data_IF_885267423095
#
_entry.id   IF_885267423095
#
_cell.length_a   1.000
_cell.length_b   1.000
_cell.length_c   1.000
_cell.angle_alpha   90.00
_cell.angle_beta   90.00
_cell.angle_gamma   90.00
#
_symmetry.space_group_name_H-M   'P 1'
#
loop_
_entity.id
_entity.type
_entity.pdbx_description
1 polymer ?
#
# COMPACT_ATOMS: atom_id res chain seq x y z
N UNK A 1 70.98 -11.49 51.62
CA UNK A 1 69.95 -11.79 50.96
C UNK A 1 68.89 -11.69 50.89
N UNK A 2 68.76 -10.49 49.86
CA UNK A 2 66.88 -9.84 49.79
C UNK A 2 65.91 -10.27 49.11
N UNK A 3 65.35 -10.27 49.60
CA UNK A 3 63.63 -10.77 49.11
C UNK A 3 63.56 -9.76 48.23
N UNK A 4 63.05 -10.04 46.85
CA UNK A 4 62.25 -8.83 46.49
C UNK A 4 60.84 -9.75 46.00
N UNK A 5 59.77 -8.41 46.56
CA UNK A 5 58.40 -8.81 46.43
C UNK A 5 57.87 -8.20 45.55
N UNK A 6 57.43 -9.19 43.88
CA UNK A 6 56.73 -8.04 43.30
C UNK A 6 55.20 -8.49 43.32
N UNK A 7 54.75 -7.26 43.43
CA UNK A 7 53.24 -6.85 43.64
C UNK A 7 52.44 -7.16 42.48
N UNK A 8 51.61 -8.13 42.17
CA UNK A 8 51.13 -7.83 40.66
C UNK A 8 49.86 -7.54 41.10
N UNK A 9 49.72 -5.87 40.67
CA UNK A 9 48.73 -4.99 40.31
C UNK A 9 47.12 -5.79 39.11
N UNK A 10 46.46 -6.57 39.65
CA UNK A 10 44.91 -7.30 38.59
C UNK A 10 44.89 -6.16 38.65
N UNK A 11 44.22 -5.76 37.02
CA UNK A 11 43.56 -4.56 37.00
C UNK A 11 41.87 -5.27 36.27
N UNK A 12 41.17 -4.63 36.82
CA UNK A 12 39.62 -5.41 36.99
C UNK A 12 39.09 -4.66 35.57
N UNK A 13 38.94 -4.54 34.89
CA UNK A 13 37.65 -4.12 34.10
C UNK A 13 36.20 -4.57 34.70
N UNK A 14 35.37 -3.33 34.69
CA UNK A 14 33.63 -3.78 34.24
C UNK A 14 33.78 -4.28 33.02
N UNK A 15 32.89 -5.10 32.35
CA UNK A 15 32.69 -5.68 31.41
C UNK A 15 31.26 -5.64 31.66
N UNK A 16 30.58 -4.04 30.69
CA UNK A 16 29.28 -3.75 30.13
C UNK A 16 28.82 -4.33 29.49
N UNK A 17 27.92 -5.15 30.40
CA UNK A 17 26.74 -6.19 29.41
C UNK A 17 25.84 -5.20 29.05
N UNK A 18 25.97 -4.54 27.71
CA UNK A 18 24.93 -4.18 26.99
C UNK A 18 23.90 -4.66 26.53
N UNK A 19 22.79 -4.37 27.03
CA UNK A 19 21.73 -5.56 26.92
C UNK A 19 21.08 -4.72 25.35
N UNK A 20 20.90 -5.88 24.96
CA UNK A 20 20.27 -5.89 23.30
C UNK A 20 18.65 -6.06 23.74
N UNK A 21 17.77 -5.01 23.38
CA UNK A 21 16.76 -5.09 23.77
C UNK A 21 16.23 -5.50 21.77
N UNK A 22 16.35 -6.90 21.79
CA UNK A 22 15.26 -7.35 20.86
C UNK A 22 14.12 -7.00 20.38
N UNK A 23 14.05 -5.78 19.58
CA UNK A 23 13.00 -5.37 19.09
C UNK A 23 12.42 -6.95 18.43
N UNK A 24 11.25 -7.24 19.11
CA UNK A 24 10.88 -8.22 18.42
C UNK A 24 9.43 -7.26 17.45
N UNK A 25 10.27 -7.80 16.26
CA UNK A 25 9.62 -7.50 14.94
C UNK A 25 8.29 -8.67 14.89
N UNK A 26 7.15 -8.25 15.27
CA UNK A 26 6.26 -9.01 15.47
C UNK A 26 5.95 -9.40 14.02
N UNK A 27 6.28 -11.18 13.60
CA UNK A 27 6.04 -11.40 12.10
C UNK A 27 4.28 -11.56 12.27
N UNK A 28 4.25 -10.93 11.15
CA UNK A 28 2.85 -10.53 10.97
C UNK A 28 2.25 -12.55 10.39
N UNK A 29 1.09 -12.77 11.35
CA UNK A 29 0.78 -14.19 11.34
C UNK A 29 0.18 -14.25 9.66
N UNK A 30 0.96 -14.82 8.87
CA UNK A 30 0.10 -15.35 7.61
C UNK A 30 -0.86 -16.03 7.44
N UNK A 31 -2.00 -15.17 7.64
CA UNK A 31 -3.34 -16.45 7.61
C UNK A 31 -3.38 -17.22 6.29
N UNK A 32 -2.64 -18.37 6.43
CA UNK A 32 -2.73 -19.37 4.90
C UNK A 32 -3.15 -20.21 5.43
N UNK A 33 -4.52 -20.04 4.36
CA UNK A 33 -5.58 -21.75 4.28
C UNK A 33 -5.13 -22.35 3.17
N UNK A 34 -5.99 -23.58 3.00
CA UNK A 34 -5.56 -24.85 2.00
C UNK A 34 -7.33 -25.19 1.29
N UNK A 35 -7.08 -25.33 -0.10
CA UNK A 35 -8.40 -26.05 -0.57
C UNK A 35 -7.87 -27.19 -1.49
N UNK A 36 -8.51 -28.21 -2.15
CA UNK A 36 -8.06 -28.80 -3.01
C UNK A 36 -9.11 -29.00 -4.01
N UNK A 37 -8.27 -28.50 -5.94
CA UNK A 37 -9.38 -28.32 -6.52
C UNK A 37 -8.94 -29.18 -7.36
N UNK A 38 -9.88 -29.86 -8.39
CA UNK A 38 -9.84 -31.10 -9.46
C UNK A 38 -10.78 -30.23 -10.59
N UNK A 39 -10.27 -29.85 -11.44
CA UNK A 39 -10.95 -29.16 -13.09
C UNK A 39 -10.39 -29.98 -13.98
N UNK A 40 -9.94 -31.11 -14.29
CA UNK A 40 -9.12 -31.93 -15.44
C UNK A 40 -7.91 -32.32 -14.97
N UNK A 41 -6.79 -31.84 -16.09
CA UNK A 41 -5.48 -32.48 -16.10
C UNK A 41 -4.83 -31.04 -15.18
N UNK A 42 -4.30 -31.96 -14.15
CA UNK A 42 -3.84 -30.84 -12.86
C UNK A 42 -2.89 -30.50 -13.43
N UNK A 43 -1.99 -30.09 -14.62
CA UNK A 43 -0.80 -29.35 -15.09
C UNK A 43 -1.24 -28.16 -15.35
N UNK A 44 -2.05 -28.03 -16.41
CA UNK A 44 -2.93 -26.56 -16.67
C UNK A 44 -3.60 -25.90 -15.39
N UNK A 45 -3.76 -26.46 -14.64
CA UNK A 45 -4.82 -26.10 -13.17
C UNK A 45 -3.77 -25.74 -11.98
N UNK A 46 -2.24 -26.23 -11.85
CA UNK A 46 -1.34 -26.15 -11.07
C UNK A 46 -0.39 -24.81 -11.36
N UNK A 47 -0.29 -24.84 -12.44
CA UNK A 47 0.12 -22.98 -13.31
C UNK A 47 -1.12 -21.87 -13.44
N UNK A 48 -1.90 -22.38 -13.55
CA UNK A 48 -3.11 -21.22 -13.18
C UNK A 48 -3.18 -20.50 -11.84
N UNK A 49 -3.17 -21.56 -10.30
CA UNK A 49 -3.27 -21.16 -9.15
C UNK A 49 -2.02 -20.16 -9.28
N UNK A 50 -0.61 -20.91 -9.38
CA UNK A 50 0.53 -20.19 -9.32
C UNK A 50 0.83 -19.11 -9.34
N UNK A 51 -0.44 -18.58 -10.91
CA UNK A 51 -0.03 -17.31 -11.38
C UNK A 51 -0.83 -16.45 -10.84
N UNK A 52 -1.77 -16.61 -9.68
CA UNK A 52 -2.54 -15.79 -8.85
C UNK A 52 -1.90 -15.01 -7.77
N UNK A 53 -2.61 -13.72 -7.56
CA UNK A 53 -0.96 -12.65 -6.50
C UNK A 53 -2.17 -13.41 -5.09
N UNK A 54 -1.08 -13.34 -4.13
CA UNK A 54 -1.59 -14.68 -3.15
C UNK A 54 -1.72 -15.91 -2.96
N UNK A 55 -1.67 -16.61 -4.12
CA UNK A 55 -1.61 -17.97 -3.63
C UNK A 55 -0.03 -18.11 -3.58
N UNK A 56 0.15 -18.78 -2.55
CA UNK A 56 1.26 -19.21 -2.01
C UNK A 56 2.31 -20.70 -2.16
N UNK A 57 1.43 -21.29 -2.75
CA UNK A 57 1.96 -23.07 -2.83
C UNK A 57 0.79 -23.27 -3.82
N UNK A 58 0.90 -24.42 -5.08
CA UNK A 58 0.08 -25.19 -5.83
C UNK A 58 0.59 -26.62 -6.06
N UNK A 59 0.07 -27.44 -5.62
CA UNK A 59 0.27 -28.91 -5.43
C UNK A 59 -0.50 -29.80 -6.01
N UNK A 60 0.09 -30.24 -7.33
CA UNK A 60 -0.42 -31.12 -8.13
C UNK A 60 -0.36 -32.97 -7.21
N UNK A 61 -1.73 -33.06 -7.24
CA UNK A 61 -1.82 -34.54 -6.52
C UNK A 61 -3.11 -35.36 -6.83
N UNK A 62 -3.51 -36.18 -6.04
CA UNK A 62 -4.70 -37.32 -6.08
C UNK A 62 -5.47 -37.23 -5.34
N UNK A 63 -6.61 -37.15 -5.11
CA UNK A 63 -7.77 -37.12 -4.13
C UNK A 63 -9.31 -37.69 -4.08
N UNK A 64 -10.02 -38.11 -3.53
CA UNK A 64 -10.84 -38.17 -3.35
C UNK A 64 -11.42 -39.81 -3.74
N UNK A 65 -10.53 -40.54 -4.09
CA UNK A 65 -10.58 -42.21 -4.14
C UNK A 65 -10.69 -42.67 -2.64
N UNK A 66 -10.87 -44.21 -3.20
CA UNK A 66 -10.69 -45.16 -2.01
C UNK A 66 -9.38 -45.77 -2.11
N UNK A 67 -8.45 -45.76 -1.32
CA UNK A 67 -7.32 -46.77 -1.26
C UNK A 67 -5.99 -46.19 -0.84
N UNK A 68 -5.10 -46.77 -0.06
CA UNK A 68 -4.15 -45.96 0.63
C UNK A 68 -2.96 -45.09 0.04
N UNK A 69 -3.06 -45.28 -1.63
CA UNK A 69 -1.63 -44.88 -2.12
C UNK A 69 -2.54 -44.75 -3.44
N UNK A 70 -2.21 -43.65 -3.80
CA UNK A 70 -2.69 -42.92 -5.56
C UNK A 70 -0.89 -42.80 -6.46
N UNK A 71 -0.86 -42.87 -7.01
CA UNK A 71 -0.19 -43.22 -8.28
C UNK A 71 -0.66 -42.99 -9.85
N UNK A 72 -0.18 -42.02 -10.75
CA UNK A 72 -0.46 -41.87 -12.08
C UNK A 72 -0.89 -43.10 -12.59
N UNK A 73 0.22 -44.22 -12.14
CA UNK A 73 -0.26 -45.58 -12.75
C UNK A 73 -1.46 -46.15 -12.82
N UNK A 74 -1.43 -45.99 -11.36
CA UNK A 74 -2.91 -46.34 -10.93
C UNK A 74 -4.47 -46.16 -11.56
N UNK A 75 -4.36 -44.93 -11.45
CA UNK A 75 -5.59 -43.98 -11.52
C UNK A 75 -5.70 -44.32 -12.85
N UNK A 76 -4.92 -44.03 -14.00
CA UNK A 76 -5.04 -44.00 -14.88
C UNK A 76 -5.11 -45.49 -16.00
N UNK A 77 -5.34 -46.40 -15.31
CA UNK A 77 -5.34 -48.11 -15.53
C UNK A 77 -6.94 -47.76 -16.01
N UNK A 78 -7.60 -48.80 -17.17
CA UNK A 78 -8.49 -48.92 -17.82
C UNK A 78 -9.62 -49.20 -17.01
N UNK A 79 -9.11 -49.97 -16.33
CA UNK A 79 -10.69 -50.39 -15.24
C UNK A 79 -11.11 -49.45 -14.03
N UNK A 80 -10.06 -48.21 -14.09
CA UNK A 80 -10.51 -47.03 -12.95
C UNK A 80 -10.87 -46.05 -13.81
N UNK A 81 -10.87 -45.98 -15.33
CA UNK A 81 -11.79 -45.03 -15.92
C UNK A 81 -12.81 -44.65 -15.98
N UNK A 82 -13.99 -45.32 -14.85
CA UNK A 82 -15.24 -44.70 -15.32
C UNK A 82 -15.74 -45.09 -13.70
N UNK A 83 -14.72 -45.74 -12.97
CA UNK A 83 -14.76 -46.24 -11.58
C UNK A 83 -14.76 -45.24 -10.23
N UNK A 84 -16.20 -44.76 -9.84
CA UNK A 84 -16.82 -44.02 -8.92
C UNK A 84 -15.80 -43.53 -8.10
N UNK A 85 -14.80 -45.10 -7.52
CA UNK A 85 -13.91 -44.49 -6.84
C UNK A 85 -12.38 -44.55 -6.96
N UNK A 86 -11.97 -44.13 -8.51
CA UNK A 86 -10.90 -43.60 -8.61
C UNK A 86 -10.84 -42.29 -8.29
N UNK A 87 -8.96 -42.18 -7.99
CA UNK A 87 -8.94 -40.68 -7.44
C UNK A 87 -8.88 -39.48 -8.41
N UNK A 88 -9.22 -38.50 -8.26
CA UNK A 88 -9.18 -37.30 -8.79
C UNK A 88 -7.74 -36.56 -9.17
N UNK A 89 -7.05 -36.18 -10.06
CA UNK A 89 -6.33 -35.49 -10.41
C UNK A 89 -6.67 -33.98 -9.91
N UNK A 90 -5.98 -33.63 -9.10
CA UNK A 90 -6.08 -32.26 -8.24
C UNK A 90 -5.02 -31.56 -8.02
N UNK A 91 -5.02 -29.98 -7.38
CA UNK A 91 -4.64 -29.21 -7.18
C UNK A 91 -4.19 -29.01 -5.60
N UNK A 92 -3.40 -28.88 -4.65
CA UNK A 92 -4.17 -28.43 -3.37
C UNK A 92 -3.02 -27.11 -3.34
N UNK A 93 -3.78 -26.94 -3.10
CA UNK A 93 -3.82 -24.58 -2.89
C UNK A 93 -3.46 -24.09 -1.62
N UNK A 94 -2.52 -23.79 -1.21
CA UNK A 94 -2.24 -22.62 -0.14
C UNK A 94 -2.15 -21.56 -0.31
N UNK A 95 -3.13 -20.52 -0.03
CA UNK A 95 -3.18 -19.33 -0.28
C UNK A 95 -3.20 -18.07 1.40
N UNK A 96 -2.65 -16.74 0.88
CA UNK A 96 -3.12 -15.88 2.25
C UNK A 96 -4.36 -15.49 2.03
N UNK A 97 -5.26 -15.39 3.02
CA UNK A 97 -6.59 -14.54 3.02
C UNK A 97 -6.68 -13.24 3.02
N UNK A 98 -5.48 -12.66 3.42
CA UNK A 98 -4.85 -11.35 3.34
C UNK A 98 -5.10 -10.84 1.87
N UNK A 99 -4.58 -11.16 1.08
CA UNK A 99 -4.26 -10.93 -0.24
C UNK A 99 -5.05 -11.94 -1.09
N UNK A 100 -5.91 -12.98 -1.24
CA UNK A 100 -6.74 -13.59 -2.04
C UNK A 100 -7.62 -14.14 -1.32
N UNK A 101 -8.94 -13.92 -1.51
CA UNK A 101 -10.28 -14.60 -0.80
C UNK A 101 -10.20 -15.89 -1.37
N UNK A 102 -10.86 -16.83 -0.61
CA UNK A 102 -11.27 -18.26 -0.97
C UNK A 102 -12.43 -17.89 -2.26
N UNK A 103 -13.40 -17.16 -2.53
CA UNK A 103 -14.49 -16.41 -3.23
C UNK A 103 -13.43 -16.32 -4.74
N UNK A 104 -12.42 -15.44 -4.48
CA UNK A 104 -11.74 -15.06 -5.90
C UNK A 104 -11.20 -16.38 -6.35
N UNK A 105 -10.14 -17.17 -5.27
CA UNK A 105 -9.39 -18.45 -6.05
C UNK A 105 -11.22 -19.22 -6.63
N UNK A 106 -12.14 -19.46 -6.05
CA UNK A 106 -13.35 -20.98 -6.43
C UNK A 106 -13.85 -19.78 -7.77
N UNK A 107 -13.61 -18.51 -7.61
CA UNK A 107 -14.40 -17.63 -9.17
C UNK A 107 -13.72 -18.25 -10.57
N UNK A 108 -11.89 -18.12 -10.15
CA UNK A 108 -10.96 -18.24 -10.90
C UNK A 108 -11.09 -20.29 -11.45
N UNK A 109 -11.28 -20.95 -10.89
CA UNK A 109 -11.48 -22.08 -10.73
C UNK A 109 -12.68 -22.54 -11.57
N UNK A 110 -13.77 -21.84 -11.44
CA UNK A 110 -15.37 -22.20 -12.11
C UNK A 110 -15.04 -21.80 -13.66
N UNK A 111 -14.00 -20.28 -13.58
CA UNK A 111 -13.66 -19.72 -15.33
C UNK A 111 -12.75 -20.51 -16.20
N UNK A 112 -11.68 -21.68 -15.40
CA UNK A 112 -10.99 -22.18 -15.97
C UNK A 112 -10.97 -23.89 -16.72
N UNK A 113 -12.17 -23.89 -16.45
CA UNK A 113 -12.77 -25.04 -17.02
C UNK A 113 -14.50 -25.25 -17.43
N UNK A 114 -14.89 -26.59 -18.06
CA UNK A 114 -15.97 -26.36 -18.11
C UNK A 114 -16.48 -27.34 -16.77
N UNK A 115 -17.42 -26.86 -15.70
CA UNK A 115 -17.91 -27.70 -14.58
C UNK A 115 -19.29 -28.26 -14.75
N UNK A 116 -19.96 -28.48 -16.63
CA UNK A 116 -20.49 -28.95 -16.62
C UNK A 116 -20.19 -30.46 -17.37
N UNK A 117 -19.50 -30.67 -17.54
CA UNK A 117 -18.64 -32.18 -17.72
C UNK A 117 -18.59 -33.07 -17.18
N UNK A 118 -19.21 -34.22 -17.13
CA UNK A 118 -19.49 -35.50 -15.96
C UNK A 118 -18.10 -36.23 -16.57
N UNK A 119 -16.91 -36.22 -15.38
CA UNK A 119 -16.32 -37.44 -15.27
C UNK A 119 -15.52 -36.97 -16.60
N UNK A 120 -15.14 -35.90 -17.00
CA UNK A 120 -13.92 -35.38 -18.24
C UNK A 120 -13.90 -33.95 -17.94
N UNK A 121 -12.83 -33.59 -18.83
CA UNK A 121 -12.65 -32.37 -19.33
C UNK A 121 -12.03 -32.36 -21.12
N UNK A 122 -12.95 -31.58 -22.05
CA UNK A 122 -12.59 -31.68 -23.12
C UNK A 122 -12.08 -33.60 -23.74
N UNK A 123 -11.09 -33.56 -24.41
CA UNK A 123 -10.31 -35.18 -24.61
C UNK A 123 -10.10 -35.81 -23.60
N UNK A 124 -9.78 -34.82 -22.13
CA UNK A 124 -9.46 -36.29 -20.90
C UNK A 124 -11.18 -36.77 -20.61
N UNK A 125 -11.23 -37.98 -21.00
CA UNK A 125 -11.82 -38.63 -20.50
C UNK A 125 -11.62 -39.78 -19.43
N UNK A 126 -12.69 -39.83 -18.19
CA UNK A 126 -12.20 -40.85 -16.97
C UNK A 126 -12.44 -39.73 -15.78
N UNK A 127 -12.81 -40.74 -14.80
CA UNK A 127 -13.52 -39.98 -13.33
C UNK A 127 -12.19 -39.45 -12.58
N UNK A 128 -10.83 -39.53 -13.04
CA UNK A 128 -9.75 -39.04 -12.89
C UNK A 128 -9.65 -37.56 -12.93
N UNK A 129 -10.65 -37.12 -14.13
CA UNK A 129 -10.81 -35.88 -15.05
C UNK A 129 -11.82 -35.25 -14.36
N UNK A 130 -12.72 -35.15 -13.23
CA UNK A 130 -14.00 -35.05 -12.64
C UNK A 130 -13.51 -33.58 -12.18
N UNK A 131 -14.57 -32.83 -12.19
CA UNK A 131 -14.38 -31.35 -11.32
C UNK A 131 -15.08 -31.65 -10.52
N UNK A 132 -14.17 -31.52 -9.28
CA UNK A 132 -14.29 -31.56 -7.82
C UNK A 132 -13.57 -30.59 -6.90
N UNK A 133 -14.20 -30.00 -5.66
CA UNK A 133 -14.05 -29.11 -4.60
C UNK A 133 -13.66 -30.47 -3.08
N UNK A 134 -12.70 -29.77 -2.87
CA UNK A 134 -12.66 -30.48 -1.58
C UNK A 134 -12.31 -29.30 -0.17
N UNK A 135 -13.20 -29.60 0.59
CA UNK A 135 -13.04 -27.94 1.18
C UNK A 135 -12.58 -28.73 2.97
N UNK A 136 -11.47 -27.74 3.58
CA UNK A 136 -11.54 -28.08 4.61
C UNK A 136 -12.09 -27.49 5.93
N UNK A 137 -12.86 -26.56 5.97
CA UNK A 137 -13.14 -25.75 6.78
C UNK A 137 -15.47 -25.18 6.36
N UNK A 138 -15.94 -25.66 7.30
CA UNK A 138 -17.32 -25.40 6.62
C UNK A 138 -17.71 -23.75 6.20
N UNK A 139 -16.41 -22.93 6.81
CA UNK A 139 -16.65 -21.52 6.15
C UNK A 139 -16.28 -21.53 5.05
N UNK A 140 -15.35 -22.68 4.37
CA UNK A 140 -15.13 -22.58 2.95
C UNK A 140 -16.09 -23.64 2.22
N UNK A 141 -17.23 -24.18 2.98
CA UNK A 141 -17.96 -24.74 1.98
C UNK A 141 -19.47 -23.70 1.96
N UNK A 142 -19.59 -23.00 2.92
CA UNK A 142 -21.09 -21.75 2.60
C UNK A 142 -20.43 -21.11 1.01
N UNK A 143 -19.10 -20.43 1.48
CA UNK A 143 -18.73 -19.81 -0.05
C UNK A 143 -18.53 -20.82 -1.43
N UNK A 144 -18.27 -22.05 -0.86
CA UNK A 144 -18.67 -22.66 -2.04
C UNK A 144 -19.83 -22.79 -2.51
N UNK A 145 -20.64 -22.75 -2.09
CA UNK A 145 -22.07 -23.29 -1.93
C UNK A 145 -22.68 -21.67 -2.67
N UNK A 146 -22.26 -20.18 -2.83
CA UNK A 146 -22.62 -19.16 -2.98
C UNK A 146 -22.22 -19.51 -4.20
N UNK A 147 -20.93 -19.44 -4.32
CA UNK A 147 -20.02 -19.23 -5.97
C UNK A 147 -20.83 -20.13 -6.87
N UNK A 148 -20.83 -21.60 -6.52
CA UNK A 148 -21.26 -22.35 -7.42
C UNK A 148 -22.91 -22.04 -7.81
N UNK A 149 -24.00 -21.57 -7.23
CA UNK A 149 -25.02 -21.03 -7.33
C UNK A 149 -25.19 -20.47 -8.48
N UNK A 150 -24.41 -18.90 -8.16
CA UNK A 150 -24.02 -18.01 -8.98
C UNK A 150 -23.64 -18.11 -10.93
N UNK A 151 -22.23 -19.38 -10.29
CA UNK A 151 -22.21 -19.41 -11.53
C UNK A 151 -22.72 -20.28 -12.30
N UNK A 152 -23.90 -21.43 -11.82
CA UNK A 152 -24.85 -22.28 -12.09
C UNK A 152 -25.40 -20.94 -13.18
N UNK A 153 -26.24 -19.83 -12.75
CA UNK A 153 -27.26 -18.84 -13.04
C UNK A 153 -26.38 -18.65 -14.61
N UNK A 154 -25.44 -18.03 -14.23
CA UNK A 154 -24.08 -17.57 -15.78
C UNK A 154 -24.25 -18.64 -16.51
N UNK A 155 -23.83 -19.76 -16.38
CA UNK A 155 -23.62 -20.57 -17.48
C UNK A 155 -25.18 -21.27 -18.15
N UNK A 156 -26.19 -20.98 -17.01
CA UNK A 156 -27.71 -21.48 -17.81
C UNK A 156 -28.03 -20.19 -18.72
N UNK A 157 -28.22 -19.29 -18.48
CA UNK A 157 -28.28 -18.02 -19.09
C UNK A 157 -27.29 -18.12 -20.39
N UNK A 158 -26.03 -18.30 -20.41
CA UNK A 158 -25.17 -18.98 -21.23
C UNK A 158 -25.64 -20.50 -22.36
N UNK A 159 -26.20 -20.71 -21.86
CA UNK A 159 -27.02 -21.80 -22.72
C UNK A 159 -26.07 -23.12 -22.12
N UNK A 160 -25.15 -23.01 -21.11
CA UNK A 160 -24.73 -24.40 -20.30
C UNK A 160 -25.87 -25.87 -19.69
N UNK A 161 -25.26 -26.58 -19.43
CA UNK A 161 -26.36 -27.56 -18.47
C UNK A 161 -25.94 -27.30 -17.37
N UNK A 162 -26.33 -28.15 -16.41
CA UNK A 162 -25.90 -28.32 -14.69
C UNK A 162 -24.62 -28.22 -14.36
N UNK A 163 -24.26 -27.96 -13.56
CA UNK A 163 -23.01 -28.06 -12.76
C UNK A 163 -22.48 -29.57 -12.13
N UNK A 164 -21.72 -30.11 -13.04
CA UNK A 164 -21.57 -31.43 -12.15
C UNK A 164 -20.51 -31.46 -11.45
N UNK A 165 -19.35 -30.45 -10.85
CA UNK A 165 -18.57 -30.41 -9.57
C UNK A 165 -19.76 -30.87 -8.30
N UNK A 166 -18.20 -31.82 -8.12
CA UNK A 166 -18.41 -32.24 -6.71
C UNK A 166 -17.76 -31.64 -5.54
N UNK A 167 -18.81 -31.60 -4.41
CA UNK A 167 -18.38 -30.47 -3.33
C UNK A 167 -18.36 -31.97 -2.05
N UNK A 168 -17.54 -31.60 -1.22
CA UNK A 168 -17.01 -32.61 -0.42
C UNK A 168 -16.32 -32.23 0.60
N UNK A 169 -15.89 -33.01 1.74
CA UNK A 169 -14.82 -32.38 2.92
C UNK A 169 -13.72 -33.14 2.22
N UNK A 170 -12.39 -32.95 2.39
CA UNK A 170 -11.05 -33.50 2.35
C UNK A 170 -10.85 -34.67 3.06
N UNK A 171 -10.47 -35.77 2.85
CA UNK A 171 -10.51 -36.55 3.46
C UNK A 171 -8.99 -37.36 3.10
N UNK A 172 -8.17 -37.13 2.08
CA UNK A 172 -7.08 -37.56 1.75
C UNK A 172 -6.36 -36.83 0.61
N UNK A 173 -5.16 -36.65 0.43
CA UNK A 173 -4.71 -36.08 -0.41
C UNK A 173 -3.36 -36.94 -0.81
N UNK A 174 -2.67 -36.68 -1.37
CA UNK A 174 -1.38 -37.60 -1.79
C UNK A 174 -1.03 -36.86 -3.08
N UNK A 175 0.27 -36.31 -2.91
CA UNK A 175 1.47 -35.83 -4.05
C UNK A 175 1.56 -36.34 -5.03
N UNK A 176 1.60 -35.96 -5.91
CA UNK A 176 2.07 -36.75 -7.47
C UNK A 176 3.54 -36.69 -7.50
N UNK A 177 3.80 -37.51 -8.22
CA UNK A 177 5.39 -37.97 -8.67
C UNK A 177 5.86 -36.40 -8.89
N UNK A 178 6.83 -36.24 -8.96
CA UNK A 178 7.76 -34.81 -8.95
C UNK A 178 8.04 -34.60 -10.25
N UNK A 179 7.76 -35.35 -11.31
CA UNK A 179 7.51 -34.71 -12.33
C UNK A 179 6.43 -34.21 -13.12
N UNK A 180 5.46 -34.93 -12.09
CA UNK A 180 4.39 -33.75 -12.50
C UNK A 180 4.16 -32.50 -11.80
N UNK A 181 4.59 -32.06 -10.74
CA UNK A 181 4.58 -31.01 -10.35
C UNK A 181 6.02 -30.00 -11.46
N UNK A 182 5.10 -28.57 -11.71
CA UNK A 182 5.63 -27.56 -12.37
C UNK A 182 5.77 -28.14 -13.23
N UNK A 183 4.43 -28.83 -14.02
CA UNK A 183 4.92 -29.68 -15.75
C UNK A 183 5.41 -28.92 -16.35
N UNK A 184 3.93 -27.68 -17.15
CA UNK A 184 3.82 -26.64 -17.44
C UNK A 184 5.01 -25.89 -17.25
N UNK A 185 5.60 -25.20 -16.44
CA UNK A 185 6.77 -24.54 -16.24
C UNK A 185 8.11 -25.11 -16.56
N UNK A 186 7.98 -26.40 -16.48
CA UNK A 186 9.51 -27.01 -16.66
C UNK A 186 9.21 -27.53 -18.64
N UNK A 187 8.17 -27.39 -18.96
CA UNK A 187 7.53 -28.08 -20.31
C UNK A 187 6.73 -26.72 -21.25
N UNK A 188 6.94 -25.77 -21.28
CA UNK A 188 6.54 -24.34 -22.04
C UNK A 188 5.50 -25.19 -22.51
N UNK A 189 5.66 -25.97 -23.92
CA UNK A 189 5.05 -26.52 -24.82
C UNK A 189 4.33 -27.77 -24.31
N UNK A 190 3.79 -28.32 -23.12
CA UNK A 190 3.31 -29.24 -22.84
C UNK A 190 1.91 -29.05 -23.40
N UNK A 191 1.51 -30.32 -23.29
CA UNK A 191 -0.66 -30.55 -23.46
C UNK A 191 -0.69 -29.52 -22.03
N UNK A 192 -1.47 -28.16 -22.60
CA UNK A 192 -2.09 -27.72 -21.73
C UNK A 192 -3.71 -26.69 -22.58
N UNK A 193 -4.27 -27.63 -22.94
CA UNK A 193 -5.86 -27.15 -23.98
C UNK A 193 -6.50 -26.38 -22.44
N UNK A 194 -7.08 -25.24 -23.62
CA UNK A 194 -8.06 -24.70 -22.87
C UNK A 194 -9.53 -25.25 -22.60
N UNK A 195 -10.03 -25.62 -21.97
CA UNK A 195 -11.12 -26.23 -21.64
C UNK A 195 -12.66 -25.25 -20.92
N UNK A 196 -11.88 -24.01 -20.84
CA UNK A 196 -13.42 -23.01 -20.28
C UNK A 196 -14.26 -22.97 -21.11
N UNK A 197 -15.77 -22.71 -20.25
CA UNK A 197 -17.22 -21.73 -21.15
C UNK A 197 -16.95 -21.17 -21.76
N UNK A 198 -15.62 -19.82 -21.34
CA UNK A 198 -15.77 -18.86 -21.82
C UNK A 198 -16.66 -17.90 -21.05
N UNK A 199 -17.43 -18.28 -20.28
CA UNK A 199 -18.45 -17.93 -19.19
C UNK A 199 -17.60 -16.89 -18.19
N UNK A 200 -17.86 -15.92 -17.67
CA UNK A 200 -16.83 -15.36 -16.38
C UNK A 200 -18.55 -14.66 -15.54
N UNK A 201 -17.59 -14.54 -14.41
CA UNK A 201 -18.50 -13.81 -13.06
C UNK A 201 -18.18 -11.89 -13.67
N UNK A 202 -19.27 -11.32 -13.50
CA UNK A 202 -19.18 -10.13 -13.87
C UNK A 202 -17.62 -9.67 -13.38
N UNK A 203 -17.08 -9.07 -13.35
CA UNK A 203 -15.89 -8.13 -13.17
C UNK A 203 -16.25 -7.24 -11.45
N UNK A 204 -16.17 -8.31 -10.50
CA UNK A 204 -16.76 -7.63 -9.27
C UNK A 204 -15.09 -7.21 -9.48
N UNK A 205 -15.01 -5.98 -9.05
CA UNK A 205 -13.82 -5.02 -8.85
C UNK A 205 -13.06 -6.00 -7.46
N UNK A 206 -11.74 -6.43 -8.65
CA UNK A 206 -11.16 -7.52 -7.42
C UNK A 206 -10.70 -6.15 -6.30
N UNK A 207 -11.15 -6.24 -4.93
CA UNK A 207 -10.72 -5.21 -4.15
C UNK A 207 -9.06 -5.76 -3.87
N UNK A 208 -8.74 -4.73 -4.38
CA UNK A 208 -6.97 -5.53 -3.95
C UNK A 208 -7.08 -4.57 -2.03
N UNK A 209 -6.90 -5.59 -1.12
CA UNK A 209 -7.14 -5.13 -0.17
C UNK A 209 -5.62 -4.80 -0.01
N UNK A 210 -5.40 -3.07 0.04
CA UNK A 210 -4.28 -2.72 0.36
C UNK A 210 -4.39 -2.57 2.22
N UNK A 211 -2.67 -3.36 2.14
CA UNK A 211 -2.77 -3.06 3.81
C UNK A 211 -2.56 -1.35 4.21
N UNK A 212 -3.06 -0.77 5.19
CA UNK A 212 -3.43 0.50 5.63
C UNK A 212 -2.79 0.12 6.93
N UNK A 213 -2.26 -0.41 7.64
CA UNK A 213 -2.04 -0.67 8.86
C UNK A 213 -1.45 1.06 9.64
N UNK A 214 -0.31 1.36 8.26
CA UNK A 214 0.50 2.51 8.13
C UNK A 214 -0.47 3.93 8.71
N UNK A 215 -1.58 4.16 8.10
CA UNK A 215 -2.75 4.98 8.26
C UNK A 215 -3.26 5.01 9.39
N UNK A 216 -3.31 3.84 10.45
CA UNK A 216 -4.17 3.91 11.39
C UNK A 216 -3.26 4.32 12.70
N UNK A 217 -2.02 4.96 12.57
CA UNK A 217 -1.64 6.25 13.43
C UNK A 217 -0.71 7.15 12.91
N UNK A 218 -0.82 8.17 13.58
CA UNK A 218 -0.68 9.86 13.03
C UNK A 218 -1.82 10.35 11.89
N UNK A 219 -0.90 11.43 11.15
CA UNK A 219 -1.53 12.19 10.34
C UNK A 219 -1.30 11.79 9.36
N UNK A 220 -2.27 11.19 8.32
CA UNK A 220 -2.11 11.33 6.73
C UNK A 220 -2.65 12.13 5.48
N UNK A 221 -2.92 12.26 4.34
CA UNK A 221 -3.07 12.72 3.31
C UNK A 221 -3.40 10.99 2.58
N UNK A 222 -5.11 11.39 2.18
CA UNK A 222 -5.36 10.11 1.01
C UNK A 222 -6.19 10.43 0.00
N UNK A 223 -5.45 10.18 -1.10
CA UNK A 223 -6.06 10.99 -2.56
C UNK A 223 -6.88 9.50 -3.24
N UNK A 224 -8.15 9.61 -2.90
CA UNK A 224 -8.69 8.77 -3.57
C UNK A 224 -9.12 8.85 -5.43
N UNK A 225 -8.63 7.97 -6.13
CA UNK A 225 -8.57 8.53 -7.58
C UNK A 225 -9.19 7.15 -8.04
N UNK A 226 -9.72 7.39 -9.45
CA UNK A 226 -10.39 6.38 -10.36
C UNK A 226 -9.49 5.12 -10.67
N UNK A 227 -10.32 4.38 -10.89
CA UNK A 227 -9.85 3.35 -11.75
C UNK A 227 -9.97 3.51 -13.31
N UNK A 228 -8.82 3.95 -13.48
CA UNK A 228 -8.76 4.80 -15.32
C UNK A 228 -8.50 5.97 -15.35
N UNK A 229 -8.88 6.43 -16.50
CA UNK A 229 -8.52 7.35 -17.14
C UNK A 229 -9.56 8.79 -15.88
N UNK A 230 -8.40 9.42 -15.41
CA UNK A 230 -8.49 10.61 -14.47
C UNK A 230 -7.88 12.09 -14.33
N UNK A 231 -8.19 12.80 -15.63
CA UNK A 231 -7.14 14.20 -15.74
C UNK A 231 -7.66 14.90 -14.95
N UNK A 232 -8.75 14.91 -13.43
CA UNK A 232 -8.33 16.06 -12.52
C UNK A 232 -7.06 15.38 -11.67
N UNK A 233 -7.54 13.83 -11.97
CA UNK A 233 -6.08 13.17 -11.35
C UNK A 233 -4.49 13.29 -11.29
N UNK A 234 -5.11 13.22 -12.13
CA UNK A 234 -3.40 13.77 -12.95
C UNK A 234 -2.41 14.92 -13.10
N UNK A 235 -4.17 15.98 -12.94
CA UNK A 235 -3.47 17.14 -12.70
C UNK A 235 -3.68 17.74 -11.36
N UNK A 236 -4.00 17.32 -10.18
CA UNK A 236 -3.70 16.76 -9.25
C UNK A 236 -2.04 16.50 -8.58
N UNK A 237 -1.88 15.34 -9.64
CA UNK A 237 -0.46 15.02 -9.35
C UNK A 237 0.73 15.83 -9.87
N UNK A 238 0.10 16.63 -10.91
CA UNK A 238 1.26 17.55 -11.56
C UNK A 238 1.19 18.74 -10.78
N UNK A 239 0.17 19.86 -10.38
CA UNK A 239 0.43 21.00 -9.40
C UNK A 239 0.57 20.66 -8.29
N UNK A 240 -0.04 19.59 -7.58
CA UNK A 240 -0.03 19.81 -6.12
C UNK A 240 1.61 18.32 -5.35
N UNK A 241 1.41 17.40 -6.22
CA UNK A 241 2.14 16.32 -5.64
C UNK A 241 3.81 16.10 -5.35
N UNK A 242 4.16 16.52 -7.05
CA UNK A 242 4.94 16.97 -7.50
C UNK A 242 6.28 18.07 -6.87
N UNK A 243 5.83 18.51 -6.36
CA UNK A 243 5.92 19.83 -5.31
C UNK A 243 6.27 19.27 -3.61
N UNK A 244 5.47 18.44 -3.96
CA UNK A 244 4.86 17.93 -2.43
C UNK A 244 6.07 17.24 -1.52
N UNK A 245 6.90 17.78 -0.81
CA UNK A 245 8.11 17.20 0.32
C UNK A 245 7.50 17.23 1.55
N UNK A 246 6.52 17.40 2.11
CA UNK A 246 6.15 17.61 3.48
C UNK A 246 6.47 16.34 4.44
N UNK A 247 6.29 16.70 5.68
CA UNK A 247 6.30 15.67 6.47
C UNK A 247 5.36 14.36 7.19
N UNK A 248 3.73 15.14 6.25
CA UNK A 248 3.19 14.25 6.48
C UNK A 248 2.58 13.29 5.14
N UNK A 249 2.48 12.12 5.41
CA UNK A 249 2.72 10.82 4.54
C UNK A 249 1.62 11.50 3.42
N UNK A 250 1.50 11.13 1.90
CA UNK A 250 0.46 11.42 1.01
C UNK A 250 0.90 9.96 0.17
N UNK A 251 -0.98 9.49 -0.06
CA UNK A 251 -1.04 7.93 -0.59
C UNK A 251 -1.83 8.25 -1.23
N UNK A 252 -1.93 7.51 -2.33
CA UNK A 252 -3.28 7.14 -3.35
C UNK A 252 -3.67 5.99 -2.80
N UNK A 253 -5.02 5.66 -3.10
CA UNK A 253 -5.88 4.89 -2.99
C UNK A 253 -7.25 4.71 -3.82
N UNK A 254 -7.92 3.51 -4.06
CA UNK A 254 -9.31 3.32 -4.83
C UNK A 254 -9.85 3.67 -3.73
N UNK A 255 -11.45 3.93 -3.90
CA UNK A 255 -12.40 3.51 -2.85
C UNK A 255 -12.71 2.33 -2.18
N UNK A 256 -12.33 1.25 -3.36
CA UNK A 256 -12.30 -0.24 -2.36
C UNK A 256 -11.44 -0.11 -1.92
N UNK A 257 -10.09 0.52 -1.68
CA UNK A 257 -9.15 0.19 -1.50
C UNK A 257 -8.78 1.00 0.73
N UNK A 258 -10.32 1.55 0.99
CA UNK A 258 -10.47 2.08 2.29
C UNK A 258 -10.44 1.09 3.87
N UNK A 259 -10.58 -0.64 3.52
CA UNK A 259 -10.65 -1.13 4.36
C UNK A 259 -9.95 -0.80 6.15
N UNK A 260 -10.76 -0.65 7.05
CA UNK A 260 -9.76 -0.15 8.04
C UNK A 260 -9.95 0.71 8.63
N UNK A 261 -10.08 1.44 7.90
CA UNK A 261 -10.39 3.31 8.13
C UNK A 261 -11.61 3.91 8.50
N UNK A 262 -11.98 4.34 9.29
CA UNK A 262 -13.27 5.58 10.08
C UNK A 262 -13.13 6.63 8.22
N UNK A 263 -13.81 6.63 7.00
CA UNK A 263 -14.51 7.80 6.25
C UNK A 263 -15.38 7.74 6.34
N UNK A 264 -15.82 8.95 5.89
CA UNK A 264 -17.28 9.45 5.95
C UNK A 264 -17.30 10.52 4.75
N UNK A 265 -16.42 11.19 4.28
CA UNK A 265 -16.76 11.62 2.76
C UNK A 265 -16.87 10.80 1.70
N UNK A 266 -17.97 11.01 1.29
CA UNK A 266 -18.38 10.53 -0.29
C UNK A 266 -17.09 10.36 -1.24
N UNK A 267 -17.26 9.13 -1.71
CA UNK A 267 -15.76 9.05 -2.52
C UNK A 267 -15.66 8.47 -4.16
N UNK A 268 -17.01 8.75 -4.33
CA UNK A 268 -17.09 8.76 -5.75
C UNK A 268 -16.96 9.39 -6.83
N UNK A 269 -16.72 11.47 -6.45
CA UNK A 269 -15.56 12.08 -7.07
C UNK A 269 -14.40 11.41 -6.63
N UNK A 270 -13.88 12.10 -8.25
CA UNK A 270 -12.57 11.59 -8.05
C UNK A 270 -11.82 12.73 -8.58
N UNK A 271 -10.84 13.49 -8.13
CA UNK A 271 -9.98 13.12 -7.19
C UNK A 271 -10.94 13.43 -5.76
N UNK A 272 -11.07 12.65 -4.82
CA UNK A 272 -11.14 13.09 -3.28
C UNK A 272 -9.84 13.15 -2.42
N UNK A 273 -10.17 14.20 -2.10
CA UNK A 273 -8.58 14.43 -0.56
C UNK A 273 -9.45 14.53 0.67
N UNK A 274 -8.68 13.38 1.62
CA UNK A 274 -9.06 12.90 2.76
C UNK A 274 -7.99 13.26 3.79
N UNK A 275 -8.11 13.80 4.78
CA UNK A 275 -7.17 14.43 5.75
C UNK A 275 -7.74 13.37 7.00
N UNK A 276 -6.74 12.55 7.19
CA UNK A 276 -6.77 11.70 8.43
C UNK A 276 -6.00 11.67 9.11
N UNK A 277 -6.16 11.46 10.86
CA UNK A 277 -5.84 11.34 12.12
C UNK A 277 -6.03 9.67 12.00
N UNK A 278 -4.48 8.94 12.67
CA UNK A 278 -5.22 7.63 13.58
C UNK A 278 -6.18 6.61 12.85
N UNK A 279 -6.07 6.57 11.79
CA UNK A 279 -6.99 6.03 10.76
C UNK A 279 -8.95 6.38 10.49
N UNK A 280 -8.88 7.62 11.17
CA UNK A 280 -9.86 8.43 11.61
C UNK A 280 -10.29 9.26 10.13
N UNK A 281 -10.64 10.31 9.42
CA UNK A 281 -11.38 10.98 8.94
C UNK A 281 -11.46 12.29 9.21
N UNK A 282 -10.54 13.29 9.74
CA UNK A 282 -10.84 14.47 10.00
C UNK A 282 -11.34 15.71 9.33
N UNK A 283 -11.43 15.43 8.32
CA UNK A 283 -12.17 16.06 6.76
C UNK A 283 -11.56 15.82 5.69
N UNK A 284 -12.99 15.66 4.62
CA UNK A 284 -12.40 15.58 2.95
C UNK A 284 -12.90 16.83 2.15
N UNK A 285 -12.25 16.87 1.04
CA UNK A 285 -12.53 17.21 -0.20
C UNK A 285 -12.76 16.90 -1.24
N UNK A 286 -13.79 16.69 -1.98
CA UNK A 286 -14.42 16.29 -3.34
C UNK A 286 -14.01 17.19 -4.78
N UNK A 287 -13.37 16.53 -5.67
CA UNK A 287 -12.84 16.92 -6.67
C UNK A 287 -11.36 17.81 -6.40
N UNK A 288 -11.20 18.07 -7.48
CA UNK A 288 -10.02 18.86 -7.70
C UNK A 288 -9.68 19.84 -7.06
N UNK A 289 -8.18 20.32 -6.12
CA UNK A 289 -8.06 21.25 -5.28
C UNK A 289 -6.23 21.89 -6.01
N UNK A 290 -6.77 23.19 -6.52
CA UNK A 290 -5.71 23.71 -6.65
C UNK A 290 -4.26 24.07 -5.62
N UNK A 291 -3.16 24.26 -5.76
CA UNK A 291 -1.93 24.49 -4.93
C UNK A 291 -2.49 25.09 -3.49
N UNK A 292 -3.08 26.38 -4.58
CA UNK A 292 -3.68 27.58 -3.15
C UNK A 292 -4.55 26.72 -1.93
N UNK A 293 -5.39 26.09 -2.62
CA UNK A 293 -6.68 25.40 -1.77
C UNK A 293 -6.08 24.03 -0.83
N UNK A 294 -4.88 23.44 -1.46
CA UNK A 294 -4.63 22.27 -0.77
C UNK A 294 -3.92 22.46 0.20
N UNK A 295 -2.59 23.92 -0.14
CA UNK A 295 -2.33 24.17 1.04
C UNK A 295 -2.82 24.85 2.44
N UNK A 296 -3.76 25.35 2.07
CA UNK A 296 -4.71 25.84 2.98
C UNK A 296 -5.86 24.82 3.77
N UNK A 297 -6.11 23.74 3.29
CA UNK A 297 -6.60 22.90 3.83
C UNK A 297 -5.45 21.95 4.94
N UNK A 298 -4.19 21.37 4.23
CA UNK A 298 -3.12 21.16 4.63
C UNK A 298 -3.22 21.83 6.20
N UNK A 299 -2.83 23.17 6.23
CA UNK A 299 -2.13 24.24 6.64
C UNK A 299 -3.53 23.99 8.26
N UNK A 300 -4.42 23.98 7.81
CA UNK A 300 -5.44 23.79 9.03
C UNK A 300 -5.09 22.51 9.64
N UNK A 301 -5.58 21.49 8.75
CA UNK A 301 -4.94 20.35 9.23
C UNK A 301 -3.25 19.79 10.07
N UNK A 302 -2.64 20.86 9.57
CA UNK A 302 -1.31 20.31 10.59
C UNK A 302 -1.01 21.47 11.63
N UNK A 303 -1.75 22.51 11.53
CA UNK A 303 -1.21 23.74 12.52
C UNK A 303 -2.24 23.96 13.13
N UNK A 304 -3.75 23.66 12.94
CA UNK A 304 -5.09 23.97 13.80
C UNK A 304 -4.91 25.74 14.16
N UNK A 305 -5.77 26.17 14.82
CA UNK A 305 -6.20 27.29 15.07
C UNK A 305 -4.98 28.25 16.08
N UNK A 306 -3.71 27.78 14.98
CA UNK A 306 -2.24 28.62 16.00
C UNK A 306 -1.67 29.28 15.60
N UNK A 307 -0.69 30.29 15.77
CA UNK A 307 -0.27 31.54 15.87
C UNK A 307 0.31 31.25 14.40
N UNK A 308 1.17 29.83 13.90
CA UNK A 308 1.82 29.48 12.67
C UNK A 308 0.66 29.84 11.68
N UNK A 309 -0.71 28.96 11.95
CA UNK A 309 -1.69 29.15 10.61
C UNK A 309 -2.64 30.67 10.06
N UNK A 310 -2.35 31.41 11.58
CA UNK A 310 -2.47 33.04 11.38
C UNK A 310 -1.64 33.25 10.39
N UNK A 311 -0.15 33.24 10.81
CA UNK A 311 1.26 34.20 9.84
C UNK A 311 0.49 33.63 8.40
N UNK A 312 0.81 32.06 8.33
CA UNK A 312 0.48 32.08 7.00
C UNK A 312 -0.32 32.32 5.98
N UNK A 313 -1.93 32.07 6.57
CA UNK A 313 -2.62 32.30 5.97
C UNK A 313 -3.75 33.94 5.96
N UNK A 314 -2.99 34.26 7.40
CA UNK A 314 -4.18 35.33 7.82
C UNK A 314 -3.35 36.52 8.09
N UNK A 315 -2.29 36.86 7.19
CA UNK A 315 -1.27 37.73 7.34
C UNK A 315 -0.70 38.49 8.80
N UNK A 316 -0.76 37.51 9.00
CA UNK A 316 -0.36 37.20 11.04
C UNK A 316 1.21 37.64 10.86
N UNK A 317 2.26 37.92 12.04
CA UNK A 317 3.35 38.21 11.93
C UNK A 317 3.67 37.92 13.34
N UNK A 318 4.86 36.69 13.45
CA UNK A 318 5.36 36.55 14.43
C UNK A 318 5.81 37.76 15.77
N UNK A 319 5.64 37.28 16.87
CA UNK A 319 5.80 38.58 18.01
C UNK A 319 7.28 38.03 17.95
N UNK A 320 7.84 39.57 17.92
CA UNK A 320 9.47 39.82 18.26
C UNK A 320 10.05 38.46 19.08
N UNK A 321 11.18 37.62 18.70
CA UNK A 321 12.11 36.94 19.37
C UNK A 321 10.95 36.41 20.25
N UNK A 322 10.08 35.32 19.18
CA UNK A 322 9.65 34.03 19.15
C UNK A 322 10.21 32.92 19.85
N UNK A 323 9.49 31.71 20.13
CA UNK A 323 9.98 30.34 20.31
C UNK A 323 11.08 29.91 19.36
N UNK A 324 10.01 30.01 18.04
CA UNK A 324 10.56 29.65 16.82
C UNK A 324 12.05 30.17 16.59
N UNK A 325 12.00 31.74 16.92
CA UNK A 325 13.38 32.49 16.34
C UNK A 325 14.34 31.79 17.33
N UNK A 326 14.35 31.75 18.87
CA UNK A 326 15.33 31.63 19.76
C UNK A 326 15.93 30.31 19.12
N UNK A 327 15.30 29.28 18.96
CA UNK A 327 15.29 28.15 18.24
C UNK A 327 16.54 28.21 16.74
N UNK A 328 15.75 28.86 16.12
CA UNK A 328 16.50 28.78 14.16
C UNK A 328 17.81 29.84 14.16
N UNK A 329 17.76 30.76 15.39
CA UNK A 329 18.42 32.15 14.85
C UNK A 329 19.78 31.42 15.04
N UNK A 330 20.60 30.20 15.83
CA UNK A 330 21.82 29.82 15.95
C UNK A 330 21.61 28.24 15.73
N UNK A 331 21.08 27.99 14.44
CA UNK A 331 20.54 26.53 13.66
C UNK A 331 22.51 26.22 12.68
N UNK A 332 22.84 24.66 12.81
CA UNK A 332 23.58 24.83 12.07
C UNK A 332 23.61 24.88 10.84
N UNK A 333 24.55 25.01 10.22
CA UNK A 333 24.67 24.95 8.69
C UNK A 333 23.47 23.81 7.97
N UNK A 334 22.46 24.93 7.18
CA UNK A 334 21.35 24.20 6.56
C UNK A 334 20.68 24.92 5.91
N UNK A 335 19.09 24.39 5.53
CA UNK A 335 18.24 25.09 5.03
C UNK A 335 17.01 25.09 5.46
N UNK A 336 16.76 26.34 5.73
CA UNK A 336 15.02 26.41 5.74
C UNK A 336 13.94 26.14 5.14
N UNK A 337 13.02 25.37 5.29
CA UNK A 337 12.17 24.86 4.21
C UNK A 337 10.86 25.69 4.76
N UNK A 338 9.92 25.35 3.89
CA UNK A 338 8.30 25.62 3.57
C UNK A 338 7.62 24.55 4.85
N UNK A 339 7.31 24.91 6.08
CA UNK A 339 6.85 23.99 6.73
C UNK A 339 5.44 23.22 6.56
N UNK A 340 5.00 23.59 5.10
CA UNK A 340 3.88 23.00 4.67
C UNK A 340 4.29 21.74 3.37
N UNK A 341 5.03 22.37 2.68
CA UNK A 341 5.03 21.87 1.27
C UNK A 341 6.70 21.04 1.90
N UNK A 342 7.24 21.05 2.73
CA UNK A 342 8.60 20.95 2.77
C UNK A 342 9.71 21.41 1.63
N UNK A 343 9.03 22.51 1.08
CA UNK A 343 9.91 22.97 0.25
C UNK A 343 11.12 24.20 0.31
N UNK A 344 12.67 24.01 -0.28
CA UNK A 344 13.40 24.70 0.16
C UNK A 344 13.47 26.36 0.17
N UNK A 345 13.53 27.02 1.33
CA UNK A 345 13.26 28.78 1.20
C UNK A 345 14.76 29.18 1.45
N UNK A 346 15.22 28.95 1.96
CA UNK A 346 16.60 30.11 2.83
C UNK A 346 17.56 29.20 3.42
N UNK A 347 19.21 29.29 2.68
CA UNK A 347 20.08 29.43 2.92
C UNK A 347 20.52 29.83 4.50
N UNK A 348 21.51 28.78 5.22
CA UNK A 348 21.95 29.71 6.56
C UNK A 348 23.08 30.68 6.44
N UNK A 349 23.57 30.13 4.73
CA UNK A 349 24.62 31.20 4.68
C UNK A 349 24.43 32.61 4.02
N UNK A 350 23.27 32.69 3.95
CA UNK A 350 22.52 34.15 3.69
C UNK A 350 21.45 34.90 4.72
N UNK A 351 22.17 34.07 5.74
CA UNK A 351 21.68 34.71 7.28
C UNK A 351 22.07 35.46 8.19
N UNK A 352 21.30 36.39 8.39
CA UNK A 352 22.47 37.31 9.12
C UNK A 352 21.58 37.81 10.61
N UNK A 353 22.39 38.24 11.85
CA UNK A 353 21.42 38.70 13.00
C UNK A 353 21.10 40.31 12.71
N UNK A 354 19.61 40.77 12.36
CA UNK A 354 19.56 41.97 12.25
C UNK A 354 18.86 43.01 13.52
N UNK A 355 19.04 41.84 14.73
CA UNK A 355 19.13 42.74 15.49
C UNK A 355 17.47 42.85 15.55
N UNK A 356 16.65 42.87 14.70
CA UNK A 356 14.82 43.29 14.95
C UNK A 356 14.15 41.99 15.64
N UNK A 357 14.39 40.76 15.62
CA UNK A 357 13.85 39.41 16.78
C UNK A 357 13.32 38.92 15.81
N UNK A 358 13.50 38.73 14.44
CA UNK A 358 12.87 37.44 12.84
C UNK A 358 14.18 37.63 12.63
N UNK A 359 14.39 36.25 11.85
CA UNK A 359 14.92 35.52 11.09
C UNK A 359 15.24 36.45 9.52
N UNK A 360 16.21 36.89 9.36
CA UNK A 360 16.57 37.94 8.44
C UNK A 360 18.03 37.01 7.47
N UNK A 361 17.70 37.35 6.35
CA UNK A 361 18.37 36.61 5.22
C UNK A 361 18.69 37.42 3.78
N UNK A 362 19.96 37.83 3.74
CA UNK A 362 19.98 38.57 2.29
C UNK A 362 19.46 37.92 1.06
N UNK A 363 19.28 36.81 0.91
CA UNK A 363 18.42 36.39 -0.39
C UNK A 363 17.76 34.90 -0.28
N UNK A 364 16.71 35.04 -0.58
CA UNK A 364 16.01 33.21 -0.76
C UNK A 364 16.96 32.49 -1.72
N UNK A 365 16.51 31.45 -1.28
CA UNK A 365 16.79 29.93 -2.74
C UNK A 365 16.23 30.28 -3.95
N UNK A 366 17.01 30.52 -5.19
CA UNK A 366 15.81 30.96 -6.53
C UNK A 366 15.17 30.42 -6.89
N UNK A 367 13.73 31.32 -7.24
CA UNK A 367 12.75 30.73 -7.08
C UNK A 367 11.92 29.99 -6.55
N UNK A 368 12.49 29.78 -5.09
CA UNK A 368 11.67 29.34 -4.02
C UNK A 368 10.51 30.95 -3.25
N UNK A 369 10.78 31.72 -3.89
CA UNK A 369 9.63 32.98 -3.18
C UNK A 369 9.18 33.74 -3.95
N UNK A 370 8.04 34.42 -4.19
CA UNK A 370 7.66 35.57 -4.90
C UNK A 370 7.00 36.34 -4.13
N UNK A 371 6.91 37.90 -4.77
CA UNK A 371 6.59 38.83 -3.87
C UNK A 371 5.43 40.00 -4.40
N UNK A 372 4.72 40.64 -3.71
CA UNK A 372 3.49 41.38 -4.26
C UNK A 372 4.07 42.67 -3.34
N UNK A 373 3.11 43.62 -3.72
CA UNK A 373 2.65 44.55 -2.47
C UNK A 373 1.74 44.22 -1.48
N UNK A 374 1.73 44.54 -0.48
CA UNK A 374 1.37 44.73 0.68
C UNK A 374 1.11 46.43 1.57
N UNK A 375 -0.48 46.33 1.38
CA UNK A 375 -0.80 48.04 2.03
C UNK A 375 -1.52 47.67 3.03
N UNK A 376 -1.72 46.76 3.75
CA UNK A 376 -2.76 46.27 4.93
C UNK A 376 -1.64 47.34 6.35
N UNK A 377 -2.97 47.97 7.04
CA UNK A 377 -1.92 48.72 8.07
C UNK A 377 -2.00 49.77 7.99
N UNK A 378 -1.97 50.63 6.37
CA UNK A 378 -1.71 51.94 6.53
C UNK A 378 -0.18 52.10 6.02
N UNK A 379 0.40 50.65 5.77
CA UNK A 379 1.79 50.48 5.54
C UNK A 379 1.88 50.49 3.96
N UNK A 380 2.84 50.76 3.49
CA UNK A 380 3.50 49.63 2.22
C UNK A 380 4.69 49.01 2.54
N UNK A 381 4.06 48.23 2.09
CA UNK A 381 6.05 46.79 2.08
C UNK A 381 5.66 46.27 0.87
N UNK A 382 6.62 45.43 1.02
CA UNK A 382 6.56 43.76 -0.21
C UNK A 382 6.50 42.98 0.62
N UNK A 383 5.66 41.79 0.69
CA UNK A 383 5.13 41.05 0.69
C UNK A 383 6.10 39.51 0.19
N UNK A 384 6.89 38.99 1.14
CA UNK A 384 7.17 37.34 0.57
C UNK A 384 6.19 36.01 0.88
N UNK A 385 6.35 35.02 -0.09
CA UNK A 385 4.94 34.00 -0.25
C UNK A 385 6.00 32.81 -0.76
N UNK A 386 5.69 32.07 -0.09
CA UNK A 386 6.21 30.73 -1.04
C UNK A 386 5.80 30.23 -2.16
N UNK A 387 6.93 30.22 -3.13
CA UNK A 387 6.22 30.01 -4.50
C UNK A 387 5.65 28.76 -4.60
N UNK A 388 5.35 27.69 -3.46
CA UNK A 388 4.65 26.27 -3.61
C UNK A 388 3.68 26.19 -3.02
N UNK A 389 3.64 26.80 -1.68
CA UNK A 389 2.57 26.70 -1.04
C UNK A 389 1.80 27.31 -0.83
N UNK A 390 2.09 29.10 -1.23
CA UNK A 390 1.27 30.20 -1.08
C UNK A 390 1.43 30.89 -0.09
N UNK A 391 2.07 30.38 1.49
CA UNK A 391 1.99 30.97 2.34
C UNK A 391 2.56 32.26 2.93
N UNK A 392 2.25 32.93 3.38
CA UNK A 392 3.06 34.45 3.75
C UNK A 392 4.48 33.48 4.66
N UNK A 393 5.44 34.39 4.41
CA UNK A 393 6.28 34.42 4.92
C UNK A 393 6.96 35.43 5.43
N UNK A 394 6.39 37.05 5.33
CA UNK A 394 7.01 37.98 5.34
C UNK A 394 7.41 39.07 4.60
N UNK A 395 8.23 39.78 5.13
CA UNK A 395 8.39 41.22 3.87
C UNK A 395 10.03 41.25 3.75
N UNK A 396 9.97 41.91 2.42
CA UNK A 396 11.49 42.68 2.10
C UNK A 396 11.96 43.78 2.34
N UNK A 397 13.00 44.41 2.77
CA UNK A 397 13.08 45.78 2.77
C UNK A 397 14.60 46.20 2.40
N UNK A 398 14.84 47.24 1.92
CA UNK A 398 16.34 47.71 1.81
C UNK A 398 17.52 48.12 2.26
N UNK A 399 16.70 47.32 3.47
CA UNK A 399 17.75 48.16 4.91
C UNK A 399 19.28 47.21 5.11
N UNK A 400 18.90 46.01 4.29
CA UNK A 400 20.50 44.92 4.22
C UNK A 400 21.93 44.95 4.62
N UNK A 401 22.41 44.19 4.74
CA UNK A 401 24.14 44.47 4.90
C UNK A 401 24.57 44.71 3.73
N UNK A 402 25.59 45.99 3.81
CA UNK A 402 26.62 45.80 2.30
C UNK A 402 25.69 46.11 1.42
N UNK A 403 23.98 47.05 1.38
CA UNK A 403 23.41 47.62 0.52
C UNK A 403 22.39 46.42 -0.22
N UNK A 404 22.49 44.89 0.49
CA UNK A 404 21.99 44.01 -0.02
C UNK A 404 20.51 43.99 0.48
N UNK A 405 19.20 43.80 0.12
CA UNK A 405 17.94 43.38 0.64
C UNK A 405 18.14 42.55 1.94
N UNK A 406 17.00 42.75 2.74
CA UNK A 406 16.57 41.99 3.97
C UNK A 406 15.62 41.60 4.20
N UNK A 407 15.21 40.34 3.70
CA UNK A 407 14.50 39.04 3.90
C UNK A 407 14.04 39.12 5.22
N UNK A 408 12.98 39.80 5.93
CA UNK A 408 12.59 39.41 7.26
C UNK A 408 11.47 38.24 7.35
N UNK A 409 11.75 37.48 7.72
CA UNK A 409 11.29 36.22 7.75
C UNK A 409 10.84 35.64 9.18
N UNK A 410 9.36 35.17 9.03
CA UNK A 410 8.14 34.83 10.76
C UNK A 410 8.78 33.18 10.59
N UNK A 411 8.97 32.61 11.62
CA UNK A 411 9.92 31.71 12.15
C UNK A 411 9.35 30.54 12.05
N UNK A 412 7.46 31.01 12.66
CA UNK A 412 6.71 30.05 13.09
C UNK A 412 6.17 29.13 11.70
N UNK A 413 6.64 29.95 10.40
CA UNK A 413 5.91 29.18 9.41
C UNK A 413 7.36 28.48 8.27
N UNK A 414 8.12 28.39 9.23
CA UNK A 414 9.51 27.56 8.77
C UNK A 414 9.65 26.27 9.23
N UNK A 415 10.52 24.99 8.92
CA UNK A 415 10.97 23.73 9.31
C UNK A 415 12.73 24.31 9.09
N UNK A 416 13.60 23.88 9.70
CA UNK A 416 14.88 23.39 9.16
C UNK A 416 15.45 21.90 9.30
N UNK A 417 16.63 22.07 7.77
CA UNK A 417 16.80 21.41 7.72
C UNK A 417 18.60 20.69 7.43
N UNK A 418 19.59 20.52 8.53
CA UNK A 418 20.56 20.39 8.08
C UNK A 418 21.23 19.84 7.17
N UNK A 419 22.34 20.42 6.85
CA UNK A 419 22.71 19.80 5.41
C UNK A 419 23.11 18.81 5.42
N UNK A 420 23.56 18.35 6.26
CA UNK A 420 24.31 16.61 6.41
C UNK A 420 23.14 15.96 6.34
N UNK A 421 21.41 16.14 6.35
CA UNK A 421 20.55 15.31 6.24
C UNK A 421 19.80 15.53 4.48
N UNK A 422 20.37 16.17 3.98
CA UNK A 422 20.27 16.70 2.51
C UNK A 422 21.36 15.98 1.53
N UNK A 423 22.41 15.18 1.89
CA UNK A 423 22.52 14.07 1.31
C UNK A 423 22.30 12.53 0.29
#
# INVERSE_FOLDING_TARGET
MKKIILSLYICTFPFFVGLLAATNISEATVHSEKIVLGSGCFWGAEKGYESLPGVIDAVSGYADGKGVRATYREITKLKNKFNANNHAEVVEVTYNKNLISTEALLMHYFESHDPTQLNRQGNDIGTQYRSIILYSTEEQKEIIDEVLATFQELLSTAGYGSITTLVKPIKNFYKAEKYHQDYIAKNPNGYCPDHSTGVKFAEKETIQIVDNSDLLSGKHIIVIEAEGYCPYCDKFRADVVKNYYGNIPLVFRLASQLQGLAINSPTWATPTILFLENGKEAFGYQGYLNPKEFYEALGYFKLGDSEAYKVAFQQGTDARFCKEYEIFKNTPDGIFIDKLSGAPLFDTKDRFNSSTGWLSFTAPIKGSVYTKPDNSYGMRRTEIRSVTSDIHLGHVFPDGPNGMPRYCINATVLDFKPRDDLS
#
